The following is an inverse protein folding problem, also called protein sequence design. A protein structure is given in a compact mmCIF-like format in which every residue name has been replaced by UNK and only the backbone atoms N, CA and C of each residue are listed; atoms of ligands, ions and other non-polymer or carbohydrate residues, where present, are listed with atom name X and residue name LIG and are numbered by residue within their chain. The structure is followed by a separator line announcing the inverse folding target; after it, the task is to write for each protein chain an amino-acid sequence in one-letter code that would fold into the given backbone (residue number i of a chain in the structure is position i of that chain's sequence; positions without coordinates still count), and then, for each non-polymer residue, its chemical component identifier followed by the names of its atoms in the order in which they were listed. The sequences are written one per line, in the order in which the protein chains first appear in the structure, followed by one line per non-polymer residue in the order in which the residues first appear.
data_IF_076491572807
#
_entry.id   IF_076491572807
#
_cell.length_a   1.000
_cell.length_b   1.000
_cell.length_c   1.000
_cell.angle_alpha   90.00
_cell.angle_beta   90.00
_cell.angle_gamma   90.00
#
_symmetry.space_group_name_H-M   'P 1'
#
loop_
_entity.id
_entity.type
_entity.pdbx_description
1 polymer ?
#
# COMPACT_ATOMS: atom_id res chain seq x y z
N UNK A 1 3.17 6.74 -28.17
CA UNK A 1 3.26 6.73 -26.91
C UNK A 1 2.84 5.21 -25.87
N UNK A 2 4.03 4.85 -25.27
CA UNK A 2 3.67 3.92 -24.24
C UNK A 2 3.22 4.26 -23.04
N UNK A 3 1.98 4.33 -22.64
CA UNK A 3 1.13 4.12 -21.24
C UNK A 3 2.54 4.52 -20.33
N UNK A 4 2.89 5.24 -19.33
CA UNK A 4 3.58 5.14 -18.11
C UNK A 4 3.34 4.38 -17.56
N UNK A 5 4.23 2.69 -17.54
CA UNK A 5 3.54 1.95 -16.16
C UNK A 5 4.01 2.80 -14.81
N UNK A 6 3.21 3.34 -14.66
CA UNK A 6 2.89 3.07 -13.47
C UNK A 6 3.86 2.12 -12.02
N UNK A 7 5.15 2.71 -11.68
CA UNK A 7 5.85 2.11 -10.95
C UNK A 7 4.87 1.11 -9.74
N UNK A 8 5.15 0.02 -9.99
CA UNK A 8 4.66 -1.53 -8.94
C UNK A 8 5.15 -0.78 -7.53
N UNK A 9 6.06 -0.06 -7.14
CA UNK A 9 6.27 0.52 -6.07
C UNK A 9 4.98 1.09 -5.17
N UNK A 10 4.16 2.20 -6.24
CA UNK A 10 3.13 2.75 -5.65
C UNK A 10 1.85 1.63 -4.89
N UNK A 11 2.17 0.41 -5.57
CA UNK A 11 1.14 -1.03 -4.61
C UNK A 11 2.12 -1.78 -3.72
N UNK A 12 3.07 -1.27 -3.33
CA UNK A 12 4.01 -2.09 -2.38
C UNK A 12 3.32 -1.75 -1.16
N UNK A 13 3.70 -2.73 0.04
CA UNK A 13 2.67 -2.23 1.24
C UNK A 13 3.65 -1.33 2.08
N UNK A 14 3.17 -0.46 2.59
CA UNK A 14 4.06 0.92 3.75
C UNK A 14 5.15 0.91 3.28
N UNK A 15 4.64 1.90 2.29
CA UNK A 15 6.15 1.86 1.11
C UNK A 15 6.46 3.93 1.49
N UNK A 16 5.93 4.48 2.03
CA UNK A 16 5.69 5.67 2.63
C UNK A 16 5.79 5.74 4.17
N UNK A 17 6.15 6.66 4.89
CA UNK A 17 5.96 7.38 6.29
C UNK A 17 5.02 8.51 6.49
N UNK A 18 3.65 8.02 6.64
CA UNK A 18 2.19 8.68 7.03
C UNK A 18 1.37 9.53 5.97
N UNK A 19 2.14 9.04 4.43
CA UNK A 19 1.78 9.65 3.33
C UNK A 19 0.66 8.77 2.19
N UNK A 20 0.73 9.25 1.28
CA UNK A 20 -0.46 8.51 0.50
C UNK A 20 -0.59 7.42 0.58
N UNK A 21 0.28 6.36 0.59
CA UNK A 21 0.17 4.76 0.81
C UNK A 21 -0.26 4.43 1.91
N UNK A 22 0.51 4.80 3.07
CA UNK A 22 0.10 4.16 4.43
C UNK A 22 -1.28 4.64 4.86
N UNK A 23 -1.84 6.03 4.26
CA UNK A 23 -2.88 6.63 4.81
C UNK A 23 -3.97 5.83 3.92
N UNK A 24 -3.54 5.79 2.52
CA UNK A 24 -4.87 4.78 1.93
C UNK A 24 -5.31 3.68 2.46
N UNK A 25 -4.32 3.32 2.65
CA UNK A 25 -4.12 1.82 3.86
C UNK A 25 -5.14 1.65 4.75
N UNK A 26 -5.12 2.81 5.47
CA UNK A 26 -5.95 3.27 7.02
C UNK A 26 -7.27 3.77 6.44
N UNK A 27 -6.88 4.48 5.50
CA UNK A 27 -8.81 4.80 4.74
C UNK A 27 -9.52 3.99 4.45
N UNK A 28 -8.56 2.81 3.62
CA UNK A 28 -9.87 1.34 3.54
C UNK A 28 -10.09 0.71 4.74
N UNK A 29 -8.99 0.28 5.41
CA UNK A 29 -9.12 -0.82 6.87
C UNK A 29 -9.82 0.19 8.47
N UNK A 30 -9.96 1.56 8.31
CA UNK A 30 -9.85 2.27 9.62
C UNK A 30 -10.24 3.46 9.16
N UNK A 31 -11.31 4.07 8.69
CA UNK A 31 -11.72 5.43 7.70
C UNK A 31 -11.40 6.56 9.27
N UNK A 32 -11.93 5.86 10.04
CA UNK A 32 -12.65 6.61 11.33
C UNK A 32 -11.09 7.02 12.14
N UNK A 33 -9.60 6.77 12.15
CA UNK A 33 -8.86 6.72 12.56
C UNK A 33 -8.07 8.23 11.60
N UNK A 34 -8.71 8.41 10.63
CA UNK A 34 -8.03 9.51 9.55
C UNK A 34 -8.53 10.77 9.28
N UNK A 35 -7.58 11.96 9.81
CA UNK A 35 -8.41 13.41 10.13
C UNK A 35 -7.28 13.81 8.83
N UNK A 36 -7.51 13.71 7.83
CA UNK A 36 -7.09 15.00 6.82
C UNK A 36 -7.38 16.33 7.12
N UNK A 37 -8.24 16.30 7.59
CA UNK A 37 -8.59 17.77 7.79
C UNK A 37 -7.53 18.63 9.09
N UNK A 38 -6.86 18.13 9.93
CA UNK A 38 -5.95 17.98 10.86
C UNK A 38 -5.00 18.35 10.39
N UNK A 39 -4.31 18.52 9.29
CA UNK A 39 -3.34 18.85 8.12
C UNK A 39 -3.42 20.04 8.14
N UNK A 40 -2.28 20.65 7.35
CA UNK A 40 -2.17 22.06 7.08
C UNK A 40 -2.66 22.33 5.94
N UNK A 41 -3.91 22.98 5.56
CA UNK A 41 -4.65 23.63 4.43
C UNK A 41 -4.01 24.01 3.06
N UNK A 42 -2.95 24.87 3.55
CA UNK A 42 -1.94 25.57 2.71
C UNK A 42 -0.87 24.37 2.20
N UNK A 43 -1.17 24.19 0.63
CA UNK A 43 -0.69 23.31 -0.35
C UNK A 43 0.89 23.09 -0.34
N UNK A 44 1.39 24.61 -0.52
CA UNK A 44 2.52 25.16 -0.06
C UNK A 44 3.46 24.18 0.79
N UNK A 45 2.38 24.66 2.23
CA UNK A 45 3.03 23.87 3.45
C UNK A 45 3.20 22.59 3.48
N UNK A 46 4.12 22.06 3.49
CA UNK A 46 4.24 20.51 3.70
C UNK A 46 3.70 19.95 5.00
N UNK A 47 3.36 18.26 5.29
CA UNK A 47 2.87 18.21 6.53
C UNK A 47 3.94 17.81 7.43
N UNK A 48 3.91 17.95 8.81
CA UNK A 48 5.05 17.65 9.74
C UNK A 48 5.31 16.09 9.49
N UNK A 49 6.22 15.39 9.63
CA UNK A 49 6.59 14.29 9.88
C UNK A 49 6.25 13.54 8.92
N UNK A 50 5.46 13.74 6.97
CA UNK A 50 5.15 13.05 6.31
C UNK A 50 6.37 12.91 5.63
N UNK A 51 6.25 11.92 5.06
CA UNK A 51 7.83 11.72 3.82
C UNK A 51 7.31 10.00 2.60
N UNK A 52 6.51 11.01 1.63
CA UNK A 52 6.19 10.50 0.33
C UNK A 52 5.27 11.10 -0.39
N UNK A 53 4.51 10.45 -1.13
CA UNK A 53 3.52 11.90 -1.57
C UNK A 53 2.47 12.33 -0.81
N UNK A 54 1.79 13.49 -1.26
CA UNK A 54 1.23 14.44 -0.34
C UNK A 54 -0.09 13.19 0.11
N UNK A 55 -0.61 13.21 1.43
CA UNK A 55 -1.63 12.05 1.36
C UNK A 55 -2.92 13.49 1.58
N UNK A 56 -2.87 14.34 1.17
CA UNK A 56 -4.28 15.34 0.74
C UNK A 56 -5.07 15.43 -0.65
N UNK A 57 -3.41 15.07 -1.38
CA UNK A 57 -3.60 14.83 -2.83
C UNK A 57 -4.32 13.51 -3.33
N UNK A 58 -3.08 12.41 -2.54
CA UNK A 58 -2.79 11.04 -3.32
C UNK A 58 -3.60 10.11 -2.77
N UNK A 59 -3.81 10.22 -1.11
CA UNK A 59 -4.33 9.38 -0.49
C UNK A 59 -5.79 8.59 -0.83
N UNK A 60 -5.91 7.79 -1.07
CA UNK A 60 -8.04 7.06 -0.81
C UNK A 60 -8.16 5.61 -0.39
N UNK A 61 -9.40 5.68 -0.21
CA UNK A 61 -9.97 4.07 0.07
C UNK A 61 -9.95 3.23 -1.07
N UNK A 62 -10.13 3.76 -2.24
CA UNK A 62 -9.79 3.22 -3.43
C UNK A 62 -8.57 2.50 -3.85
N UNK A 63 -7.53 3.35 -3.41
CA UNK A 63 -5.66 3.05 -3.40
C UNK A 63 -5.63 2.32 -2.30
N UNK A 64 -5.72 2.46 -1.03
CA UNK A 64 -5.66 1.80 -0.17
C UNK A 64 -6.06 0.11 -0.21
N UNK A 65 -7.78 -0.23 -0.86
CA UNK A 65 -7.68 -1.47 -1.38
C UNK A 65 -6.89 -2.19 -2.65
N UNK A 66 -6.65 -1.72 -3.45
CA UNK A 66 -5.47 -1.70 -4.12
C UNK A 66 -4.39 -2.01 -4.01
N UNK A 67 -3.52 -1.63 -3.03
CA UNK A 67 -2.60 -1.87 -2.22
C UNK A 67 -2.78 -3.17 -1.54
N UNK A 68 -3.84 -3.09 -0.45
CA UNK A 68 -4.30 -4.67 0.09
C UNK A 68 -4.14 -5.60 -1.02
N UNK A 69 -5.49 -6.00 -2.06
CA UNK A 69 -5.12 -6.78 -3.05
C UNK A 69 -4.20 -7.36 -3.42
N UNK A 70 -3.52 -6.08 -3.94
CA UNK A 70 -1.77 -6.50 -4.47
C UNK A 70 -0.96 -7.24 -3.97
N UNK A 71 -0.96 -6.97 -2.18
CA UNK A 71 -0.06 -7.63 -1.64
C UNK A 71 -0.52 -9.00 -1.23
N UNK A 72 -1.97 -9.16 -1.03
CA UNK A 72 -2.49 -10.61 -0.48
C UNK A 72 -2.70 -11.45 -1.87
N UNK A 73 -2.60 -11.26 -3.02
CA UNK A 73 -2.79 -11.58 -4.05
C UNK A 73 -0.96 -12.35 -3.70
N UNK A 74 -0.44 -11.70 -4.23
CA UNK A 74 1.37 -11.85 -3.73
C UNK A 74 1.74 -12.55 -2.65
N UNK A 75 1.39 -12.66 -1.67
CA UNK A 75 1.84 -13.46 -1.01
C UNK A 75 1.08 -14.57 -1.18
N UNK A 76 -0.07 -15.05 -0.93
CA UNK A 76 -0.66 -16.00 -1.36
C UNK A 76 -0.06 -17.17 -2.26
N UNK A 77 0.31 -16.16 -3.13
CA UNK A 77 1.39 -17.37 -4.37
C UNK A 77 2.66 -17.43 -3.68
N UNK A 78 3.44 -16.79 -2.96
CA UNK A 78 4.36 -17.29 -2.31
C UNK A 78 4.28 -18.13 -1.35
N UNK A 79 3.10 -18.15 -0.33
CA UNK A 79 2.84 -19.27 0.48
C UNK A 79 2.43 -20.86 0.05
N UNK A 80 1.52 -20.39 -1.24
CA UNK A 80 1.34 -21.61 -1.67
C UNK A 80 2.65 -22.12 -2.95
N UNK A 81 3.00 -21.66 -2.95
CA UNK A 81 4.32 -21.99 -3.99
C UNK A 81 5.46 -22.97 -2.83
N UNK A 82 5.72 -22.13 -1.92
CA UNK A 82 6.58 -22.55 -0.67
C UNK A 82 5.72 -24.00 -0.41
N UNK A 83 4.69 -24.21 0.10
CA UNK A 83 3.58 -25.33 0.19
C UNK A 83 3.94 -26.60 -0.62
N UNK A 84 3.59 -26.25 -1.87
CA UNK A 84 4.13 -27.29 -2.92
C UNK A 84 5.24 -28.09 -2.76
N UNK A 85 6.45 -26.87 -2.87
CA UNK A 85 7.99 -27.23 -2.29
C UNK A 85 8.08 -28.17 -1.16
N UNK A 86 7.60 -27.63 0.34
CA UNK A 86 7.76 -28.36 1.10
C UNK A 86 6.87 -29.99 1.01
N UNK A 87 5.42 -29.87 0.39
CA UNK A 87 4.95 -31.37 0.51
C UNK A 87 5.75 -32.36 -0.52
N UNK A 88 6.38 -31.96 -1.67
CA UNK A 88 7.41 -32.70 -2.57
C UNK A 88 8.30 -33.21 -1.76
N UNK A 89 9.34 -32.55 -1.08
CA UNK A 89 10.38 -33.03 -0.47
C UNK A 89 9.70 -34.18 0.46
N UNK A 90 8.79 -33.81 1.27
CA UNK A 90 8.20 -35.11 2.43
C UNK A 90 7.76 -36.20 1.82
N UNK A 91 7.57 -36.00 0.08
CA UNK A 91 7.11 -37.48 -0.36
C UNK A 91 8.34 -38.22 -0.96
N UNK A 92 9.68 -37.69 -1.14
CA UNK A 92 10.81 -38.09 -1.81
C UNK A 92 11.58 -38.18 -0.58
N UNK A 93 11.26 -38.19 0.82
CA UNK A 93 11.91 -38.88 2.19
C UNK A 93 11.01 -40.25 2.20
#
# INVERSE_FOLDING_TARGET
MRPALKSKRDLEFQSDHAAANETSIMMALHPELVHIENLPKDPEKWPLAVGGKDPRVYASPEHGKRIIQFNLERMEKILKKHLKLLRKQDLTK
#
